data_IF_165317819115
#
_entry.id   IF_165317819115
#
_cell.length_a   1.000
_cell.length_b   1.000
_cell.length_c   1.000
_cell.angle_alpha   90.00
_cell.angle_beta   90.00
_cell.angle_gamma   90.00
#
_symmetry.space_group_name_H-M   'P 1'
#
loop_
_entity.id
_entity.type
_entity.pdbx_description
1 polymer ?
#
# COMPACT_ATOMS: atom_id res chain seq x y z
N UNK A 1 -10.67 -7.42 42.35
CA UNK A 1 -10.02 -6.14 43.54
C UNK A 1 -8.82 -5.98 41.94
N UNK A 2 -7.92 -4.94 42.10
CA UNK A 2 -7.04 -4.14 41.33
C UNK A 2 -7.45 -4.12 39.16
N UNK A 3 -7.81 -2.91 39.72
CA UNK A 3 -7.20 -1.65 38.93
C UNK A 3 -6.64 -1.92 37.59
N UNK A 4 -7.61 -1.06 37.03
CA UNK A 4 -8.36 0.61 36.82
C UNK A 4 -7.05 1.16 35.86
N UNK A 5 -6.78 1.31 34.62
CA UNK A 5 -5.49 1.38 33.79
C UNK A 5 -6.71 3.08 33.24
N UNK A 6 -6.38 3.52 34.60
CA UNK A 6 -6.93 5.34 34.11
C UNK A 6 -5.56 5.73 33.46
N UNK A 7 -5.35 6.33 32.77
CA UNK A 7 -4.16 6.77 32.20
C UNK A 7 -3.64 6.97 30.70
N UNK A 8 -5.15 7.76 29.98
CA UNK A 8 -4.91 8.62 28.89
C UNK A 8 -5.04 9.89 28.86
N UNK A 9 -4.00 10.47 29.10
CA UNK A 9 -3.60 11.86 28.17
C UNK A 9 -3.83 12.22 26.86
N UNK A 10 -5.12 12.42 26.22
CA UNK A 10 -4.56 12.90 24.92
C UNK A 10 -3.72 14.12 25.08
N UNK A 11 -2.13 13.76 24.90
CA UNK A 11 -1.47 15.23 24.40
C UNK A 11 -1.72 14.97 23.26
N UNK A 12 -3.05 16.10 22.98
CA UNK A 12 -3.23 17.11 21.55
C UNK A 12 -1.79 17.88 21.12
N UNK A 13 -0.77 17.38 20.43
CA UNK A 13 0.26 17.77 19.55
C UNK A 13 -1.01 18.43 18.57
N UNK A 14 -1.44 19.89 19.10
CA UNK A 14 -1.67 21.00 17.87
C UNK A 14 -0.75 21.45 17.51
N UNK A 15 0.26 21.12 16.68
CA UNK A 15 0.95 21.32 15.84
C UNK A 15 0.45 21.79 14.21
N UNK A 16 0.06 20.63 13.45
CA UNK A 16 -0.78 20.90 12.31
C UNK A 16 -2.55 21.65 12.31
N UNK A 17 -2.52 22.51 12.42
CA UNK A 17 -4.17 22.73 12.80
C UNK A 17 -4.72 22.87 10.66
N UNK A 18 -3.80 22.76 10.33
CA UNK A 18 -4.78 23.05 8.59
C UNK A 18 -5.21 21.01 8.31
N UNK A 19 -3.56 20.23 8.93
CA UNK A 19 -4.07 18.77 8.63
C UNK A 19 -5.09 18.82 9.72
N UNK A 20 -5.29 18.91 10.75
CA UNK A 20 -6.63 18.99 11.85
C UNK A 20 -8.07 19.42 11.21
N UNK A 21 -7.67 20.19 9.80
CA UNK A 21 -8.93 21.00 9.53
C UNK A 21 -9.17 20.16 8.23
N UNK A 22 -8.20 19.97 7.63
CA UNK A 22 -8.38 18.69 6.34
C UNK A 22 -9.21 17.30 7.16
N UNK A 23 -8.81 16.86 7.82
CA UNK A 23 -9.67 15.58 8.48
C UNK A 23 -10.61 15.83 9.02
N UNK A 24 -11.11 16.94 9.74
CA UNK A 24 -12.33 17.16 10.31
C UNK A 24 -13.36 17.01 9.23
N UNK A 25 -13.31 17.09 7.59
CA UNK A 25 -13.88 16.81 6.71
C UNK A 25 -14.09 15.28 6.34
N UNK A 26 -12.44 14.60 6.21
CA UNK A 26 -12.49 12.93 6.13
C UNK A 26 -13.78 11.98 7.17
N UNK A 27 -14.32 11.06 6.35
CA UNK A 27 -15.02 10.28 7.61
C UNK A 27 -14.25 8.74 6.95
N UNK A 28 -15.02 7.94 7.86
CA UNK A 28 -14.20 6.43 7.54
C UNK A 28 -13.55 6.22 7.84
N UNK A 29 -13.04 4.86 7.03
CA UNK A 29 -12.02 3.88 6.95
C UNK A 29 -10.83 4.70 6.20
N UNK A 30 -10.85 5.92 5.36
CA UNK A 30 -9.87 6.66 4.82
C UNK A 30 -9.41 7.40 6.40
N UNK A 31 -9.75 8.36 7.28
CA UNK A 31 -9.43 9.16 7.75
C UNK A 31 -8.81 8.03 9.33
N UNK A 32 -9.28 7.05 9.26
CA UNK A 32 -8.62 6.34 10.65
C UNK A 32 -7.10 5.53 10.08
N UNK A 33 -7.00 5.32 9.13
CA UNK A 33 -6.06 4.99 7.87
C UNK A 33 -4.97 6.06 8.20
N UNK A 34 -5.31 7.28 7.60
CA UNK A 34 -4.38 8.69 7.93
C UNK A 34 -4.04 8.58 9.51
N UNK A 35 -4.83 8.29 10.77
CA UNK A 35 -4.38 7.99 11.91
C UNK A 35 -3.15 7.30 12.25
N UNK A 36 -3.52 6.17 11.74
CA UNK A 36 -3.05 4.84 11.70
C UNK A 36 -1.29 5.57 11.50
N UNK A 37 -1.58 5.71 10.15
CA UNK A 37 0.29 6.30 9.78
C UNK A 37 0.67 6.82 9.74
N UNK A 38 -0.44 8.04 10.56
CA UNK A 38 0.86 9.13 11.36
C UNK A 38 1.30 8.72 12.93
N UNK A 39 0.75 7.71 13.55
CA UNK A 39 1.42 6.94 14.69
C UNK A 39 2.12 5.99 14.21
N UNK A 40 2.23 5.33 12.56
CA UNK A 40 3.12 4.59 12.45
C UNK A 40 4.67 5.41 12.19
N UNK A 41 4.32 6.25 10.88
CA UNK A 41 5.50 7.03 10.18
C UNK A 41 5.21 8.43 11.06
N UNK A 42 4.87 8.61 11.22
CA UNK A 42 4.75 10.70 11.82
C UNK A 42 3.95 11.04 10.83
N UNK A 43 4.16 12.42 11.30
CA UNK A 43 3.27 13.29 10.51
C UNK A 43 3.15 13.56 8.64
N UNK A 44 2.15 13.49 7.84
CA UNK A 44 2.39 13.67 6.88
C UNK A 44 3.38 14.85 5.91
N UNK A 45 4.07 14.57 4.92
CA UNK A 45 4.89 15.55 3.91
C UNK A 45 3.89 16.60 3.66
N UNK A 46 2.82 15.91 2.64
CA UNK A 46 1.82 16.92 2.46
C UNK A 46 0.84 16.65 2.20
N UNK A 47 -0.29 17.40 2.55
CA UNK A 47 -1.87 17.46 3.25
C UNK A 47 -2.65 18.06 2.10
N UNK A 48 -3.77 17.57 1.31
CA UNK A 48 -4.87 18.60 0.88
C UNK A 48 -6.15 18.07 0.80
N UNK A 49 -6.98 18.99 0.58
CA UNK A 49 -8.37 18.37 1.15
C UNK A 49 -8.80 16.99 0.34
N UNK A 50 -8.03 16.43 -1.03
CA UNK A 50 -8.07 14.97 -1.73
C UNK A 50 -7.34 13.78 -1.46
N UNK A 51 -6.11 14.07 -0.68
CA UNK A 51 -5.53 13.15 -0.49
C UNK A 51 -4.50 14.05 0.60
N UNK A 52 -3.68 12.57 1.34
CA UNK A 52 -2.95 12.83 1.98
C UNK A 52 -1.51 12.05 1.87
N UNK A 53 -0.18 12.56 1.76
CA UNK A 53 0.91 11.75 1.08
C UNK A 53 2.27 11.89 1.98
N UNK A 54 3.08 10.92 2.26
CA UNK A 54 3.90 10.49 3.27
C UNK A 54 5.17 10.74 2.01
N UNK A 55 5.95 10.51 1.79
CA UNK A 55 7.38 10.32 0.96
C UNK A 55 8.75 9.78 1.94
N UNK A 56 9.17 8.77 1.14
CA UNK A 56 10.34 7.97 1.97
C UNK A 56 10.08 7.44 3.19
N UNK A 57 9.04 6.71 3.75
CA UNK A 57 8.31 6.20 4.81
C UNK A 57 8.42 5.14 4.73
N UNK A 58 9.73 4.52 5.89
CA UNK A 58 9.53 2.94 6.31
C UNK A 58 9.94 2.41 4.87
N UNK A 59 9.60 1.12 3.96
CA UNK A 59 10.49 0.65 2.83
C UNK A 59 9.15 1.05 1.53
N UNK A 60 8.54 2.34 1.91
CA UNK A 60 7.61 2.41 0.54
C UNK A 60 8.80 4.17 0.26
N UNK A 61 8.56 4.61 -0.94
CA UNK A 61 8.78 5.14 -2.05
C UNK A 61 8.17 6.82 -1.44
N UNK A 62 6.41 5.95 -1.62
CA UNK A 62 5.55 6.97 -1.04
C UNK A 62 4.45 6.18 -0.80
N UNK A 63 3.51 6.66 0.04
CA UNK A 63 2.44 6.37 0.72
C UNK A 63 1.13 7.40 0.67
N UNK A 64 0.06 7.38 -0.26
CA UNK A 64 -0.82 8.05 0.04
C UNK A 64 -2.16 7.37 0.34
N UNK A 65 -2.75 8.23 0.90
CA UNK A 65 -3.93 8.20 1.42
C UNK A 65 -5.19 9.24 0.60
N UNK A 66 -5.94 8.22 -0.58
CA UNK A 66 -6.82 9.67 -1.55
C UNK A 66 -8.04 9.35 -0.26
N UNK A 67 -9.00 10.38 -0.25
CA UNK A 67 -10.67 10.33 0.35
C UNK A 67 -10.92 9.83 -0.72
N UNK A 68 -11.10 9.88 -2.10
CA UNK A 68 -12.13 9.14 -3.38
C UNK A 68 -11.73 7.65 -3.40
N UNK A 69 -12.36 6.94 -3.01
CA UNK A 69 -11.94 5.24 -3.13
C UNK A 69 -13.05 5.19 -4.41
N UNK A 70 -12.61 3.53 -4.48
CA UNK A 70 -12.79 3.31 -5.72
C UNK A 70 -13.14 1.57 -5.53
N UNK A 71 -14.39 0.59 -6.15
CA UNK A 71 -14.84 -0.70 -5.72
C UNK A 71 -13.33 -1.47 -6.39
N UNK A 72 -13.02 -2.22 -5.18
CA UNK A 72 -12.32 -3.69 -6.15
C UNK A 72 -12.44 -4.99 -5.02
N UNK A 73 -12.71 -5.79 -6.24
CA UNK A 73 -13.50 -7.34 -5.73
C UNK A 73 -12.16 -8.38 -5.45
N UNK A 74 -10.79 -8.02 -5.27
CA UNK A 74 -10.34 -9.57 -5.47
C UNK A 74 -8.99 -8.76 -4.49
N UNK A 75 -8.70 -10.34 -3.46
CA UNK A 75 -9.23 -11.21 -3.38
C UNK A 75 -10.93 -11.34 -2.95
N UNK A 76 -11.00 -10.43 -1.92
CA UNK A 76 -12.45 -9.81 -1.19
C UNK A 76 -13.02 -8.58 -1.66
N UNK A 77 -14.33 -8.57 -1.82
CA UNK A 77 -14.60 -6.91 -1.84
C UNK A 77 -14.09 -5.96 -0.77
N UNK A 78 -13.52 -4.87 -1.29
CA UNK A 78 -13.09 -3.63 -0.57
C UNK A 78 -12.88 -2.61 -1.37
N UNK A 79 -12.52 -1.82 -0.60
CA UNK A 79 -12.33 -0.47 -1.96
C UNK A 79 -10.73 0.26 -1.79
N UNK A 80 -10.49 0.83 -3.03
CA UNK A 80 -9.33 1.39 -2.60
C UNK A 80 -9.01 2.43 -2.85
N UNK A 81 -8.32 2.87 -1.13
CA UNK A 81 -7.94 4.05 -1.16
C UNK A 81 -6.52 4.73 -0.89
N UNK A 82 -5.63 3.36 -0.10
CA UNK A 82 -4.58 3.53 0.46
C UNK A 82 -3.24 2.62 -0.89
N UNK A 83 -2.79 4.06 -1.55
CA UNK A 83 -1.78 3.66 -2.21
C UNK A 83 -0.20 3.50 -2.05
N UNK A 84 0.56 2.69 -2.06
CA UNK A 84 1.98 2.95 -1.90
C UNK A 84 2.38 2.39 -3.00
N UNK A 85 4.15 2.40 -2.61
CA UNK A 85 4.86 2.67 -3.87
C UNK A 85 6.06 2.47 -3.49
N UNK A 86 7.10 1.70 -4.44
CA UNK A 86 8.14 1.12 -4.35
C UNK A 86 9.25 1.98 -5.48
N UNK A 87 10.71 2.14 -5.26
CA UNK A 87 11.64 1.91 -6.04
C UNK A 87 11.77 0.44 -7.11
N UNK A 88 11.14 -0.07 -8.12
CA UNK A 88 11.22 -1.83 -9.08
C UNK A 88 11.16 -1.60 -10.49
N UNK A 89 12.31 -2.16 -10.87
CA UNK A 89 12.42 -2.36 -12.37
C UNK A 89 11.15 -3.49 -12.78
N UNK A 90 10.46 -2.94 -12.99
CA UNK A 90 9.78 -4.45 -14.03
C UNK A 90 9.74 -4.49 -15.28
N UNK A 91 10.53 -5.37 -15.27
CA UNK A 91 10.44 -6.18 -16.95
C UNK A 91 9.76 -6.29 -17.93
N UNK A 92 9.79 -5.65 -19.04
CA UNK A 92 8.21 -5.00 -19.80
C UNK A 92 7.67 -6.20 -20.67
N UNK A 93 8.22 -6.99 -20.70
CA UNK A 93 7.45 -8.73 -20.77
C UNK A 93 6.76 -9.03 -20.02
N UNK A 94 6.48 -8.29 -18.96
CA UNK A 94 5.71 -9.13 -17.80
C UNK A 94 4.50 -8.02 -17.71
N UNK A 95 4.50 -6.90 -18.19
CA UNK A 95 3.37 -5.86 -18.00
C UNK A 95 2.23 -6.38 -17.78
N UNK A 96 1.46 -7.38 -19.25
CA UNK A 96 0.47 -7.66 -19.68
C UNK A 96 0.00 -9.04 -18.29
N UNK A 97 0.69 -9.61 -18.15
CA UNK A 97 0.70 -10.37 -16.80
C UNK A 97 0.05 -9.97 -15.25
N UNK A 98 0.80 -9.02 -15.45
CA UNK A 98 0.80 -7.81 -13.98
C UNK A 98 -0.82 -7.71 -14.09
N UNK A 99 -0.82 -6.71 -15.44
CA UNK A 99 -2.16 -6.60 -15.65
C UNK A 99 -3.36 -7.34 -15.48
N UNK A 100 -3.03 -8.50 -15.82
CA UNK A 100 -4.15 -10.11 -15.41
C UNK A 100 -4.32 -10.51 -14.01
N UNK A 101 -2.87 -10.15 -13.27
CA UNK A 101 -3.20 -10.24 -11.86
C UNK A 101 -3.71 -9.71 -11.41
N UNK A 102 -3.76 -8.38 -11.26
CA UNK A 102 -4.38 -7.24 -10.26
C UNK A 102 -4.74 -5.99 -10.97
N UNK A 103 -6.08 -5.49 -11.07
CA UNK A 103 -6.37 -4.06 -11.29
C UNK A 103 -5.65 -2.97 -11.20
N UNK A 104 -5.28 -3.33 -9.29
CA UNK A 104 -5.61 -2.24 -8.78
C UNK A 104 -3.40 -2.22 -8.14
N UNK A 105 -2.25 -3.18 -9.22
CA UNK A 105 -0.86 -3.44 -9.14
C UNK A 105 -0.58 -2.43 -10.70
N UNK A 106 0.55 -1.21 -10.26
CA UNK A 106 0.26 -0.29 -11.60
C UNK A 106 2.06 -0.35 -11.69
N UNK A 107 2.70 -1.16 -12.48
CA UNK A 107 4.16 -0.81 -12.74
C UNK A 107 4.46 0.50 -13.46
N UNK A 108 5.07 1.42 -13.42
CA UNK A 108 5.92 2.69 -14.21
C UNK A 108 6.81 2.38 -14.52
N UNK A 109 7.46 1.78 -15.74
CA UNK A 109 8.36 2.00 -16.50
C UNK A 109 9.41 2.93 -16.68
N UNK A 110 8.88 4.02 -16.57
CA UNK A 110 10.12 5.60 -16.91
C UNK A 110 10.36 5.64 -15.40
N UNK A 111 9.32 5.59 -14.64
CA UNK A 111 9.81 6.01 -12.91
C UNK A 111 10.56 5.25 -11.87
N UNK A 112 10.49 3.95 -12.66
CA UNK A 112 10.64 2.67 -11.97
C UNK A 112 10.44 2.45 -10.95
N UNK A 113 9.06 2.40 -10.99
CA UNK A 113 8.51 2.63 -9.84
C UNK A 113 7.07 1.37 -9.82
N UNK A 114 6.94 0.55 -8.86
CA UNK A 114 6.11 -0.47 -8.72
C UNK A 114 4.47 0.23 -7.51
N UNK A 115 3.48 0.35 -7.98
CA UNK A 115 2.39 0.63 -6.89
C UNK A 115 1.37 -0.38 -6.61
N UNK A 116 0.73 -0.48 -5.30
CA UNK A 116 -0.38 -1.59 -5.28
C UNK A 116 -1.21 -0.14 -4.12
N UNK A 117 -2.33 -0.06 -4.65
CA UNK A 117 -3.65 0.64 -4.32
C UNK A 117 -4.80 -0.57 -3.75
N UNK A 118 -4.88 -0.28 -2.13
CA UNK A 118 -5.86 -1.25 -1.35
C UNK A 118 -6.40 -0.37 -0.36
N UNK A 119 -7.05 -1.58 1.09
CA UNK A 119 -7.86 -0.58 1.56
C UNK A 119 -6.38 -0.53 2.72
N UNK A 120 -5.72 -1.55 2.51
CA UNK A 120 -4.89 -1.53 3.84
C UNK A 120 -3.33 -1.88 3.52
N UNK A 121 -2.36 -1.80 3.76
CA UNK A 121 -0.88 -1.97 3.83
C UNK A 121 -0.43 -3.06 3.59
N UNK A 122 -0.62 -3.53 4.30
CA UNK A 122 -0.76 -5.42 4.32
C UNK A 122 -0.89 -5.86 3.24
N UNK A 123 -2.01 -5.70 2.69
CA UNK A 123 -2.52 -5.82 1.80
C UNK A 123 -1.72 -5.70 0.07
N UNK A 124 -1.19 -4.28 0.56
CA UNK A 124 -0.36 -3.76 -0.70
C UNK A 124 0.91 -4.17 -0.64
N UNK A 125 1.47 -4.84 0.58
CA UNK A 125 2.37 -5.38 0.93
C UNK A 125 2.79 -7.31 0.18
N UNK A 126 1.54 -7.94 0.05
CA UNK A 126 1.02 -8.90 -0.38
C UNK A 126 1.27 -8.78 -1.99
N UNK A 127 0.58 -7.40 -2.32
CA UNK A 127 0.53 -7.35 -4.03
C UNK A 127 1.72 -7.49 -4.98
N UNK A 128 2.42 -6.44 -4.06
CA UNK A 128 3.72 -6.49 -4.07
C UNK A 128 4.85 -7.63 -4.34
N UNK A 129 4.60 -8.23 -3.57
CA UNK A 129 5.59 -9.62 -3.40
C UNK A 129 5.32 -10.53 -3.90
N UNK A 130 3.95 -10.31 -4.14
CA UNK A 130 3.08 -11.65 -5.61
C UNK A 130 3.15 -11.42 -6.69
N UNK A 131 3.59 -9.84 -7.14
CA UNK A 131 4.33 -9.30 -8.19
C UNK A 131 5.52 -9.51 -8.49
N UNK A 132 6.58 -9.39 -7.75
CA UNK A 132 7.93 -9.70 -8.00
C UNK A 132 7.70 -11.30 -7.96
N UNK A 133 6.97 -12.13 -7.06
CA UNK A 133 7.22 -13.70 -7.47
C UNK A 133 6.70 -14.07 -8.94
N UNK A 134 5.34 -13.39 -9.70
CA UNK A 134 5.48 -13.43 -11.12
C UNK A 134 6.64 -13.24 -11.75
N UNK A 135 7.32 -11.82 -11.48
CA UNK A 135 8.19 -11.32 -12.84
C UNK A 135 9.48 -12.27 -12.47
N UNK A 136 10.01 -12.89 -11.68
CA UNK A 136 11.05 -14.22 -11.49
C UNK A 136 10.93 -15.01 -11.71
N UNK A 137 9.36 -15.57 -12.22
CA UNK A 137 8.80 -16.79 -12.57
C UNK A 137 8.69 -18.04 -11.59
N UNK A 138 8.42 -17.39 -10.77
CA UNK A 138 8.49 -17.91 -9.31
C UNK A 138 7.17 -18.30 -9.43
N UNK A 139 6.13 -17.71 -9.39
CA UNK A 139 4.58 -18.12 -9.60
C UNK A 139 3.86 -17.71 -11.27
N UNK A 140 3.34 -18.28 -11.98
CA UNK A 140 2.06 -17.69 -13.11
C UNK A 140 1.31 -16.93 -12.25
N UNK A 141 0.61 -16.15 -13.22
CA UNK A 141 -0.82 -15.20 -12.80
C UNK A 141 -1.76 -15.89 -11.99
N UNK A 142 -2.03 -17.38 -12.45
CA UNK A 142 -3.19 -17.93 -12.21
C UNK A 142 -2.70 -18.51 -10.59
N UNK A 143 -1.70 -18.55 -10.24
CA UNK A 143 -1.00 -19.20 -8.86
C UNK A 143 -0.84 -18.66 -8.13
N UNK A 144 -0.57 -17.00 -8.41
CA UNK A 144 -0.38 -15.71 -7.60
C UNK A 144 -1.96 -15.61 -7.26
N UNK A 145 -2.84 -15.87 -7.94
CA UNK A 145 -4.64 -15.16 -8.09
C UNK A 145 -4.77 -16.63 -6.78
N UNK A 146 -4.55 -17.83 -6.89
CA UNK A 146 -5.15 -18.43 -5.94
C UNK A 146 -4.40 -18.42 -4.79
N UNK A 147 -3.04 -18.12 -4.91
CA UNK A 147 -2.25 -17.87 -3.40
C UNK A 147 -2.38 -17.05 -2.48
N UNK A 148 -2.69 -15.77 -3.06
CA UNK A 148 -3.59 -14.72 -2.40
C UNK A 148 -4.94 -15.12 -1.53
N UNK A 149 -5.92 -15.19 -2.47
CA UNK A 149 -6.74 -16.12 -2.20
C UNK A 149 -6.75 -17.03 -1.12
N UNK A 150 -6.05 -17.61 -1.31
CA UNK A 150 -6.03 -18.65 0.32
C UNK A 150 -5.30 -18.36 1.31
N UNK A 151 -3.94 -17.21 1.27
CA UNK A 151 -3.45 -16.40 2.24
C UNK A 151 -4.17 -15.71 3.09
N UNK A 152 -5.19 -15.01 2.01
CA UNK A 152 -6.23 -13.93 2.37
C UNK A 152 -7.28 -14.43 3.76
N UNK A 153 -7.49 -15.96 3.05
CA UNK A 153 -8.28 -16.40 3.59
C UNK A 153 -8.12 -17.31 4.76
N UNK A 154 -6.93 -17.70 5.19
CA UNK A 154 -6.31 -17.94 6.22
C UNK A 154 -6.12 -17.13 7.00
N UNK A 155 -5.74 -15.69 6.64
CA UNK A 155 -5.97 -14.52 7.38
C UNK A 155 -7.22 -13.80 8.46
N UNK A 156 -8.29 -14.26 7.85
CA UNK A 156 -9.76 -14.05 8.02
C UNK A 156 -10.19 -14.61 8.39
N UNK A 157 -10.07 -16.12 7.91
CA UNK A 157 -11.18 -17.16 8.77
C UNK A 157 -10.37 -17.77 9.65
N UNK A 158 -9.20 -17.58 10.20
CA UNK A 158 -8.34 -18.34 10.71
C UNK A 158 -7.31 -18.08 11.66
N UNK A 159 -7.11 -16.11 11.69
CA UNK A 159 -6.38 -15.71 12.29
C UNK A 159 -4.64 -16.01 11.90
N UNK A 160 -4.51 -16.70 10.15
CA UNK A 160 -2.91 -17.25 10.49
C UNK A 160 -2.53 -16.18 9.52
N UNK A 161 -1.15 -15.68 10.12
CA UNK A 161 -0.49 -14.72 9.20
C UNK A 161 0.13 -15.45 8.23
N UNK A 162 0.52 -14.67 7.60
CA UNK A 162 1.49 -14.73 6.26
C UNK A 162 3.01 -13.52 6.46
N UNK A 163 4.61 -14.42 6.03
CA UNK A 163 5.09 -13.07 5.63
C UNK A 163 5.07 -12.19 4.57
N UNK A 164 4.01 -12.21 3.62
CA UNK A 164 3.35 -11.66 2.47
C UNK A 164 2.53 -10.62 3.07
N UNK A 165 1.93 -10.25 4.12
CA UNK A 165 1.09 -9.37 4.49
C UNK A 165 2.12 -8.48 5.74
N UNK A 166 3.69 -8.70 6.06
CA UNK A 166 4.28 -8.16 7.20
C UNK A 166 5.48 -7.18 6.25
N UNK A 167 5.93 -7.32 5.45
CA UNK A 167 7.23 -6.91 4.49
C UNK A 167 7.56 -7.89 3.18
N UNK A 168 8.62 -6.71 2.70
CA UNK A 168 9.37 -7.51 1.20
C UNK A 168 9.88 -8.86 1.56
N UNK A 169 9.49 -9.59 0.56
CA UNK A 169 9.94 -11.08 0.71
C UNK A 169 11.24 -10.47 -0.31
N UNK A 170 11.67 -10.17 -0.75
CA UNK A 170 13.22 -9.57 -1.96
C UNK A 170 13.62 -7.97 -1.43
N UNK A 171 15.01 -8.05 -1.49
CA UNK A 171 15.56 -6.61 -1.42
C UNK A 171 14.77 -5.65 -1.92
N UNK A 172 15.42 -4.47 -1.53
CA UNK A 172 15.06 -3.23 -1.81
C UNK A 172 15.39 -2.82 -3.10
N UNK A 173 15.09 -2.02 -4.27
CA UNK A 173 16.09 -2.09 -5.79
C UNK A 173 16.76 -0.67 -5.31
N UNK A 174 17.64 -0.16 -6.26
CA UNK A 174 17.77 1.13 -6.51
C UNK A 174 18.20 1.72 -7.94
N UNK A 175 17.80 2.44 -8.92
CA UNK A 175 18.21 2.58 -10.35
C UNK A 175 17.45 2.10 -11.14
N UNK A 176 16.10 1.89 -10.78
CA UNK A 176 15.29 1.48 -10.90
C UNK A 176 14.37 1.85 -12.39
N UNK A 177 14.84 3.39 -12.39
CA UNK A 177 14.20 3.99 -13.63
C UNK A 177 14.95 3.58 -14.88
N UNK A 178 14.00 3.84 -16.44
CA UNK A 178 13.88 3.22 -17.17
C UNK A 178 13.85 4.39 -18.14
N UNK A 179 14.47 5.60 -18.42
CA UNK A 179 13.78 6.45 -19.39
C UNK A 179 13.23 6.24 -20.40
N UNK A 180 13.52 5.04 -21.31
CA UNK A 180 13.45 4.77 -22.40
C UNK A 180 14.67 4.91 -23.76
N UNK A 181 14.32 4.74 -24.91
CA UNK A 181 15.74 5.25 -25.98
C UNK A 181 15.20 6.20 -26.37
N UNK A 182 15.77 7.07 -26.68
CA UNK A 182 16.03 8.26 -27.80
C UNK A 182 16.25 8.24 -29.47
N UNK A 183 14.98 9.04 -29.86
CA UNK A 183 15.72 8.34 -31.01
C UNK A 183 15.36 9.91 -32.15
N UNK A 184 15.42 10.79 -31.12
CA UNK A 184 15.95 12.08 -32.20
C UNK A 184 16.67 12.81 -30.75
#
# INVERSE_FOLDING_TARGET
MYTGLTGYHPQHFRIHPVLDQILERWTGEQKETVHLLINKFGLPNEASWTKIIWYNNGPWKRTIVHLDAVPHNFPTPHLDYLEQTIDYKVPVQFFDELAQFDGSLYPDRTAGEATAKCDQEAANFMALNLMHDIVTGRRSVEDARRFATEIEKGLRLKGQSSPYFERFLFPKQSHTSDPDVRYF
#
